data_IF_333614823439
#
_entry.id   IF_333614823439
#
_cell.length_a   1.000
_cell.length_b   1.000
_cell.length_c   1.000
_cell.angle_alpha   90.00
_cell.angle_beta   90.00
_cell.angle_gamma   90.00
#
_symmetry.space_group_name_H-M   'P 1'
#
loop_
_entity.id
_entity.type
_entity.pdbx_description
1 polymer ?
#
# COMPACT_ATOMS: atom_id res chain seq x y z
N UNK A 1 -15.16 0.30 13.86
CA UNK A 1 -15.36 1.32 12.61
C UNK A 1 -13.91 1.69 12.21
N UNK A 2 -12.92 1.16 11.29
CA UNK A 2 -11.28 1.59 11.55
C UNK A 2 -11.13 2.65 10.80
N UNK A 3 -10.78 4.13 11.48
CA UNK A 3 -10.57 4.88 11.06
C UNK A 3 -9.28 5.50 10.60
N UNK A 4 -9.31 5.43 9.11
CA UNK A 4 -8.23 5.65 8.32
C UNK A 4 -7.70 7.17 8.84
N UNK A 5 -6.69 7.47 9.23
CA UNK A 5 -5.76 8.67 9.45
C UNK A 5 -5.15 8.69 8.00
N UNK A 6 -5.87 10.14 7.93
CA UNK A 6 -5.24 10.85 6.53
C UNK A 6 -3.88 10.99 6.83
N UNK A 7 -3.16 11.17 6.09
CA UNK A 7 -1.74 10.91 5.45
C UNK A 7 -1.59 13.03 5.77
N UNK A 8 -2.17 13.65 5.53
CA UNK A 8 -1.91 15.17 6.41
C UNK A 8 -1.44 14.77 7.94
N UNK A 9 -2.29 14.22 8.66
CA UNK A 9 -2.47 13.75 9.90
C UNK A 9 -1.24 13.04 10.63
N UNK A 10 -0.30 11.80 9.85
CA UNK A 10 1.09 11.56 10.11
C UNK A 10 1.63 12.56 10.11
N UNK A 11 1.92 13.00 8.60
CA UNK A 11 3.20 14.43 8.53
C UNK A 11 3.01 14.90 9.61
N UNK A 12 1.89 15.78 10.26
CA UNK A 12 1.77 16.64 11.22
C UNK A 12 2.20 15.89 12.18
N UNK A 13 1.45 14.86 13.14
CA UNK A 13 1.76 14.18 14.03
C UNK A 13 3.42 13.87 13.73
N UNK A 14 3.78 13.36 12.99
CA UNK A 14 5.20 12.80 12.68
C UNK A 14 6.18 14.25 13.21
N UNK A 15 5.86 15.46 12.21
CA UNK A 15 6.90 16.97 12.09
C UNK A 15 6.53 17.25 14.15
N UNK A 16 5.49 17.17 14.72
CA UNK A 16 5.40 17.61 15.93
C UNK A 16 6.70 16.64 17.03
N UNK A 17 6.00 15.19 16.72
CA UNK A 17 7.07 14.42 17.44
C UNK A 17 8.75 14.72 16.99
N UNK A 18 8.92 15.22 16.10
CA UNK A 18 10.90 15.76 15.30
C UNK A 18 10.62 17.14 15.75
N UNK A 19 10.15 18.22 15.83
CA UNK A 19 10.50 19.07 16.71
C UNK A 19 10.62 19.02 18.30
N UNK A 20 9.70 18.08 18.88
CA UNK A 20 9.53 17.83 20.69
C UNK A 20 11.17 16.53 21.03
N UNK A 21 11.77 16.14 20.08
CA UNK A 21 13.08 15.02 20.52
C UNK A 21 14.01 15.13 19.44
N UNK A 22 14.12 16.34 18.50
CA UNK A 22 15.15 17.23 18.17
C UNK A 22 16.29 18.11 19.19
N UNK A 23 16.69 17.07 20.55
CA UNK A 23 17.39 17.85 21.49
C UNK A 23 19.10 18.31 20.82
N UNK A 24 19.51 17.34 20.16
CA UNK A 24 21.05 17.59 19.73
C UNK A 24 20.88 17.45 17.98
N UNK A 25 22.27 18.00 17.40
CA UNK A 25 22.42 17.74 16.07
C UNK A 25 22.52 16.34 15.38
N UNK A 26 21.67 15.09 16.14
CA UNK A 26 21.95 13.92 15.41
C UNK A 26 20.30 13.87 15.02
N UNK A 27 19.68 13.84 16.50
CA UNK A 27 18.36 13.97 16.10
C UNK A 27 17.38 14.75 15.53
N UNK A 28 18.37 16.10 14.86
CA UNK A 28 17.72 17.04 14.45
C UNK A 28 17.96 16.85 13.03
N UNK A 29 19.12 15.88 12.87
CA UNK A 29 19.79 15.84 11.54
C UNK A 29 18.48 14.25 10.93
N UNK A 30 18.54 13.36 11.89
CA UNK A 30 17.47 12.24 11.49
C UNK A 30 16.35 12.85 10.96
N UNK A 31 15.63 13.98 11.88
CA UNK A 31 14.73 14.62 11.81
C UNK A 31 14.03 15.30 10.99
N UNK A 32 15.29 15.92 10.42
CA UNK A 32 15.12 16.34 8.49
C UNK A 32 15.16 15.69 7.67
N UNK A 33 15.62 14.52 7.68
CA UNK A 33 15.37 13.34 6.58
C UNK A 33 14.17 12.95 6.50
N UNK A 34 13.30 12.62 7.55
CA UNK A 34 12.24 12.75 7.72
C UNK A 34 11.11 13.43 7.31
N UNK A 35 11.41 14.51 7.42
CA UNK A 35 10.79 15.68 6.58
C UNK A 35 11.16 15.64 4.68
N UNK A 36 12.36 15.52 4.55
CA UNK A 36 13.07 15.83 3.16
C UNK A 36 11.61 14.53 2.58
N UNK A 37 11.56 13.08 3.41
CA UNK A 37 10.69 12.21 2.66
C UNK A 37 9.46 12.25 2.08
N UNK A 38 9.06 13.24 3.45
CA UNK A 38 7.82 13.89 3.01
C UNK A 38 7.47 14.80 1.77
N UNK A 39 8.47 15.74 1.65
CA UNK A 39 8.57 16.69 1.15
C UNK A 39 8.66 16.10 -0.65
N UNK A 40 9.27 14.55 -1.05
CA UNK A 40 9.71 14.36 -1.86
C UNK A 40 8.47 13.50 -2.54
N UNK A 41 7.60 12.97 -1.27
CA UNK A 41 6.43 11.80 -1.70
C UNK A 41 5.58 13.22 -2.32
N UNK A 42 5.45 14.14 -1.59
CA UNK A 42 4.65 15.21 -1.85
C UNK A 42 4.66 15.84 -3.43
N UNK A 43 5.89 15.49 -3.58
CA UNK A 43 6.27 15.41 -5.29
C UNK A 43 5.81 14.72 -6.10
N UNK A 44 5.94 13.35 -5.49
CA UNK A 44 5.82 12.20 -6.43
C UNK A 44 4.07 12.51 -6.89
N UNK A 45 3.64 12.43 -5.52
CA UNK A 45 1.66 12.41 -5.80
C UNK A 45 1.44 13.22 -6.64
N UNK A 46 1.93 15.06 -6.76
CA UNK A 46 1.75 15.77 -7.36
C UNK A 46 1.88 15.20 -9.27
N UNK A 47 2.96 14.76 -9.40
CA UNK A 47 3.57 13.96 -10.78
C UNK A 47 2.63 12.67 -11.09
N UNK A 48 1.91 12.17 -10.17
CA UNK A 48 1.48 10.71 -10.51
C UNK A 48 -0.32 11.72 -10.21
N UNK A 49 -0.51 12.64 -9.67
CA UNK A 49 -2.02 13.30 -10.36
C UNK A 49 -2.40 13.57 -11.88
N UNK A 50 -0.92 14.45 -12.03
CA UNK A 50 -1.08 14.61 -13.58
C UNK A 50 -1.00 13.02 -14.27
N UNK A 51 -0.43 12.11 -14.03
CA UNK A 51 -0.09 10.55 -14.93
C UNK A 51 -1.38 10.33 -14.92
N UNK A 52 -2.19 10.47 -13.71
CA UNK A 52 -3.76 9.61 -13.59
C UNK A 52 -4.99 10.27 -13.69
N UNK A 53 -4.75 11.90 -14.02
CA UNK A 53 -5.98 12.52 -14.05
C UNK A 53 -6.97 11.71 -15.00
N UNK A 54 -8.14 12.00 -14.28
CA UNK A 54 -9.66 11.08 -14.91
C UNK A 54 -9.73 10.21 -14.93
N UNK A 55 -8.63 9.24 -14.37
CA UNK A 55 -9.11 7.67 -14.40
C UNK A 55 -9.54 7.26 -13.60
N UNK A 56 -10.26 6.34 -13.54
CA UNK A 56 -11.50 6.03 -12.06
C UNK A 56 -10.95 4.74 -11.89
N UNK A 57 -11.40 4.22 -10.12
CA UNK A 57 -10.90 3.23 -9.97
C UNK A 57 -12.19 2.49 -8.80
N UNK A 58 -12.38 1.39 -9.10
CA UNK A 58 -13.06 0.46 -8.27
C UNK A 58 -12.17 -0.41 -6.84
N UNK A 59 -12.05 0.16 -5.92
CA UNK A 59 -11.02 -0.64 -4.70
C UNK A 59 -11.42 -1.73 -4.25
N UNK A 60 -11.57 -3.27 -4.79
CA UNK A 60 -11.83 -4.37 -3.75
C UNK A 60 -11.13 -4.98 -2.65
N UNK A 61 -12.03 -4.76 -1.45
CA UNK A 61 -11.48 -5.29 -0.38
C UNK A 61 -12.12 -6.68 0.02
N UNK A 62 -11.46 -7.61 -0.21
CA UNK A 62 -11.59 -9.18 0.10
C UNK A 62 -11.39 -9.85 1.59
N UNK A 63 -12.10 -10.56 2.34
CA UNK A 63 -12.33 -11.22 3.75
C UNK A 63 -13.01 -12.41 3.89
N UNK A 64 -12.19 -13.35 3.29
CA UNK A 64 -12.60 -14.77 2.95
C UNK A 64 -13.59 -14.67 1.98
N UNK A 65 -14.93 -15.49 1.77
CA UNK A 65 -16.04 -14.70 1.19
C UNK A 65 -16.77 -13.87 1.39
N UNK A 66 -16.32 -12.98 1.51
CA UNK A 66 -16.71 -11.23 1.56
C UNK A 66 -16.45 -10.43 0.79
N UNK A 67 -16.86 -9.47 0.26
CA UNK A 67 -16.25 -8.84 -0.26
C UNK A 67 -17.09 -7.16 -0.34
N UNK A 68 -15.79 -6.30 -0.47
CA UNK A 68 -16.20 -4.99 0.37
C UNK A 68 -15.76 -4.14 -1.02
N UNK A 69 -16.44 -2.94 -0.70
CA UNK A 69 -15.70 -1.67 -1.52
C UNK A 69 -15.26 -0.90 -0.70
N UNK A 70 -13.85 -0.50 -1.01
CA UNK A 70 -13.64 0.91 0.14
C UNK A 70 -13.81 2.25 -0.87
N UNK A 71 -14.49 3.28 0.37
CA UNK A 71 -14.39 4.55 -0.02
C UNK A 71 -13.30 4.96 -0.33
N UNK A 72 -13.51 6.62 -0.89
CA UNK A 72 -12.31 7.38 -0.54
C UNK A 72 -11.61 7.43 0.73
N UNK A 73 -12.64 6.85 2.09
CA UNK A 73 -11.92 7.30 3.61
C UNK A 73 -11.32 5.94 4.25
N UNK A 74 -11.41 4.80 3.01
CA UNK A 74 -10.57 3.37 3.11
C UNK A 74 -8.96 3.68 2.90
N UNK A 75 -8.58 2.59 3.48
CA UNK A 75 -7.02 3.42 3.25
C UNK A 75 -6.44 3.15 1.57
N UNK A 76 -6.27 2.03 1.31
CA UNK A 76 -6.21 2.19 -0.07
C UNK A 76 -7.16 2.75 -1.01
N UNK A 77 -8.67 3.03 -0.66
CA UNK A 77 -9.60 4.60 -1.50
C UNK A 77 -8.80 5.45 -1.45
N UNK A 78 -7.98 5.94 -0.16
CA UNK A 78 -7.59 7.00 0.35
C UNK A 78 -6.33 7.62 -0.89
N UNK A 79 -5.53 6.33 -0.84
CA UNK A 79 -4.12 6.81 -1.35
C UNK A 79 -4.39 6.46 -2.82
N UNK A 80 -5.25 5.81 -3.24
CA UNK A 80 -5.76 6.15 -4.63
C UNK A 80 -6.39 7.18 -5.44
N UNK A 81 -7.26 8.12 -4.37
CA UNK A 81 -7.62 9.39 -4.23
C UNK A 81 -6.36 10.47 -4.67
N UNK A 82 -5.39 9.99 -3.56
CA UNK A 82 -4.03 10.80 -3.59
C UNK A 82 -3.80 11.09 -4.36
N UNK A 83 -3.52 10.15 -5.67
CA UNK A 83 -2.63 9.66 -7.01
C UNK A 83 -3.44 10.23 -7.96
N UNK A 84 -4.74 10.55 -7.75
CA UNK A 84 -5.05 11.14 -8.84
C UNK A 84 -6.12 10.07 -8.86
N UNK A 85 -6.84 9.25 -9.04
CA UNK A 85 -8.22 8.26 -9.08
C UNK A 85 -9.23 9.07 -8.93
N UNK A 86 -10.20 8.88 -9.07
CA UNK A 86 -11.64 9.06 -8.80
C UNK A 86 -12.32 7.74 -8.51
N UNK A 87 -12.65 7.20 -7.26
CA UNK A 87 -13.44 6.07 -7.06
C UNK A 87 -15.02 6.09 -7.73
N UNK A 88 -14.90 5.33 -7.85
CA UNK A 88 -16.50 5.10 -8.43
C UNK A 88 -17.12 4.55 -7.36
N UNK A 89 -17.47 4.19 -6.90
CA UNK A 89 -18.28 4.12 -5.32
C UNK A 89 -18.09 4.87 -4.30
N UNK A 90 -18.46 6.73 -4.16
CA UNK A 90 -18.14 7.52 -3.06
C UNK A 90 -19.67 6.75 -2.03
N UNK A 91 -18.80 7.47 -0.65
CA UNK A 91 -19.63 7.72 0.68
C UNK A 91 -19.19 7.93 1.46
N UNK A 92 -19.59 9.44 2.15
CA UNK A 92 -19.09 10.02 3.01
C UNK A 92 -18.88 9.74 4.63
N UNK A 93 -20.02 8.62 4.24
CA UNK A 93 -20.40 8.02 6.11
C UNK A 93 -19.60 7.01 6.57
N UNK A 94 -18.63 5.88 5.28
CA UNK A 94 -18.28 4.73 5.45
C UNK A 94 -16.79 4.93 4.93
N UNK A 95 -15.78 4.09 5.58
CA UNK A 95 -14.34 3.80 5.11
C UNK A 95 -14.57 2.41 3.81
N UNK A 96 -15.71 1.60 4.28
CA UNK A 96 -15.60 0.74 2.93
C UNK A 96 -17.38 -0.13 3.31
N UNK A 97 -17.35 -0.29 2.31
CA UNK A 97 -19.36 -0.82 2.59
C UNK A 97 -19.05 -1.90 2.03
N UNK A 98 -20.13 -3.35 2.32
CA UNK A 98 -20.52 -3.98 1.60
C UNK A 98 -20.39 -4.23 0.38
N UNK A 99 -19.71 -5.37 -0.95
CA UNK A 99 -20.04 -5.01 -2.21
C UNK A 99 -21.88 -5.80 -2.44
N UNK A 100 -22.39 -5.05 -2.84
CA UNK A 100 -23.90 -5.19 -3.79
C UNK A 100 -23.71 -5.35 -4.96
N UNK A 101 -24.20 -6.43 -5.18
CA UNK A 101 -23.67 -7.06 -6.57
C UNK A 101 -24.51 -6.63 -7.67
N UNK A 102 -25.94 -6.22 -7.36
CA UNK A 102 -26.38 -5.16 -8.14
C UNK A 102 -26.04 -4.10 -8.53
N UNK A 103 -25.91 -2.93 -7.36
CA UNK A 103 -25.07 -1.85 -7.89
C UNK A 103 -24.06 -1.91 -8.64
N UNK A 104 -23.05 -2.72 -8.35
CA UNK A 104 -21.55 -2.99 -8.85
C UNK A 104 -21.81 -3.41 -10.05
N UNK A 105 -22.76 -3.73 -11.04
CA UNK A 105 -23.21 -4.09 -12.33
C UNK A 105 -23.20 -2.37 -13.13
N UNK A 106 -23.54 -1.53 -12.44
CA UNK A 106 -23.55 0.10 -12.68
C UNK A 106 -22.00 1.05 -13.01
N UNK A 107 -20.61 0.09 -12.41
CA UNK A 107 -19.98 1.00 -11.80
C UNK A 107 -19.14 0.51 -13.75
N UNK A 108 -18.01 1.49 -14.07
CA UNK A 108 -17.43 0.63 -15.26
C UNK A 108 -15.96 1.79 -14.72
N UNK A 109 -15.14 0.76 -14.01
CA UNK A 109 -13.61 1.59 -13.54
C UNK A 109 -12.45 1.67 -14.62
N UNK A 110 -11.84 2.47 -15.07
CA UNK A 110 -10.48 2.29 -15.38
C UNK A 110 -9.90 0.84 -14.91
N UNK A 111 -9.32 1.29 -13.72
CA UNK A 111 -8.63 -0.30 -13.30
C UNK A 111 -9.62 -0.97 -11.80
N UNK A 112 -9.32 -2.16 -11.53
CA UNK A 112 -9.69 -2.68 -9.86
C UNK A 112 -8.70 -2.67 -9.35
N UNK A 113 -8.42 -2.56 -8.08
CA UNK A 113 -7.82 -2.84 -7.36
C UNK A 113 -8.32 -3.12 -6.15
N UNK A 114 -7.68 -4.82 -5.99
CA UNK A 114 -8.05 -5.78 -5.18
C UNK A 114 -7.03 -5.70 -3.93
N UNK A 115 -7.13 -6.13 -2.90
CA UNK A 115 -6.55 -6.28 -1.52
C UNK A 115 -7.55 -7.02 -0.16
N UNK A 116 -6.32 -7.75 0.09
CA UNK A 116 -6.81 -8.41 1.27
C UNK A 116 -5.84 -8.84 2.25
N UNK A 117 -5.80 -9.91 3.27
CA UNK A 117 -5.56 -10.14 4.43
C UNK A 117 -4.11 -11.27 3.86
N UNK A 118 -4.35 -11.48 2.26
CA UNK A 118 -2.74 -12.51 2.25
C UNK A 118 -1.64 -11.04 0.97
N UNK A 119 -0.21 -11.91 0.69
CA UNK A 119 0.53 -11.07 -0.22
C UNK A 119 -0.49 -10.65 -1.42
N UNK A 120 -0.02 -10.26 -2.19
CA UNK A 120 -0.46 -10.36 -3.45
C UNK A 120 -0.52 -11.24 -4.47
N UNK A 121 0.33 -12.52 -4.20
CA UNK A 121 -0.13 -13.29 -5.42
C UNK A 121 -0.82 -14.67 -4.49
N UNK A 122 -0.99 -14.21 -3.27
CA UNK A 122 -1.95 -15.61 -2.80
C UNK A 122 -3.29 -14.34 -2.25
N UNK A 123 -3.31 -12.90 -2.63
CA UNK A 123 -4.73 -12.57 -3.06
C UNK A 123 -5.35 -12.58 -4.51
N UNK A 124 -4.36 -12.51 -5.30
CA UNK A 124 -4.77 -12.82 -6.74
C UNK A 124 -5.53 -14.28 -6.68
N UNK A 125 -4.82 -15.48 -6.40
CA UNK A 125 -5.32 -16.92 -6.46
C UNK A 125 -6.67 -16.62 -5.86
N UNK A 126 -7.08 -16.03 -4.64
CA UNK A 126 -8.12 -15.90 -4.19
C UNK A 126 -9.15 -15.05 -4.65
N UNK A 127 -8.95 -14.23 -5.15
CA UNK A 127 -9.62 -13.33 -6.51
C UNK A 127 -10.28 -13.95 -7.74
N UNK A 128 -9.05 -14.46 -8.27
CA UNK A 128 -9.33 -15.41 -9.84
C UNK A 128 -10.28 -16.89 -9.44
N UNK A 129 -10.06 -16.92 -7.87
CA UNK A 129 -11.24 -18.30 -7.94
C UNK A 129 -12.37 -18.12 -7.60
N UNK A 130 -11.96 -16.75 -7.01
CA UNK A 130 -13.92 -15.94 -6.48
C UNK A 130 -14.61 -15.35 -7.77
N UNK A 131 -13.79 -15.04 -8.64
CA UNK A 131 -14.14 -14.56 -10.47
C UNK A 131 -14.79 -16.02 -11.07
N UNK A 132 -13.95 -16.96 -11.11
CA UNK A 132 -14.32 -18.51 -11.77
C UNK A 132 -15.61 -19.12 -11.13
N UNK A 133 -16.05 -18.93 -9.84
CA UNK A 133 -17.18 -19.34 -9.22
C UNK A 133 -18.26 -18.53 -9.44
N UNK A 134 -18.22 -17.17 -9.95
CA UNK A 134 -19.37 -16.55 -10.64
C UNK A 134 -18.90 -15.99 -11.44
N UNK A 135 -18.61 -16.51 -12.80
CA UNK A 135 -17.75 -15.48 -13.80
C UNK A 135 -18.93 -14.63 -14.88
N UNK A 136 -20.27 -15.05 -14.59
CA UNK A 136 -21.50 -14.31 -14.86
C UNK A 136 -21.49 -12.90 -14.42
N UNK A 137 -21.67 -13.21 -13.37
CA UNK A 137 -21.22 -11.42 -12.34
C UNK A 137 -20.03 -10.37 -12.71
N UNK A 138 -19.07 -11.51 -12.48
CA UNK A 138 -17.80 -11.06 -12.52
C UNK A 138 -17.29 -10.11 -13.92
N UNK A 139 -17.36 -10.93 -14.80
CA UNK A 139 -16.80 -10.72 -16.26
C UNK A 139 -18.14 -9.66 -16.88
N UNK A 140 -19.35 -9.34 -15.74
CA UNK A 140 -20.06 -8.01 -16.05
C UNK A 140 -19.68 -6.56 -15.93
N UNK A 141 -18.47 -6.52 -15.40
CA UNK A 141 -17.59 -5.67 -15.17
C UNK A 141 -16.59 -5.11 -15.72
N UNK A 142 -16.39 -4.55 -16.53
CA UNK A 142 -15.87 -4.26 -17.70
C UNK A 142 -14.82 -4.66 -17.26
N UNK A 143 -13.69 -4.39 -16.18
CA UNK A 143 -12.00 -3.89 -16.12
C UNK A 143 -12.07 -5.63 -15.34
N UNK A 144 -12.52 -6.15 -14.87
CA UNK A 144 -12.54 -7.38 -14.76
C UNK A 144 -12.33 -8.54 -15.67
N UNK A 145 -13.44 -8.51 -16.94
CA UNK A 145 -13.45 -8.98 -18.36
C UNK A 145 -12.07 -9.01 -18.88
N UNK A 146 -11.81 -7.58 -18.98
CA UNK A 146 -10.41 -7.35 -19.56
C UNK A 146 -9.11 -7.25 -18.85
N UNK A 147 -9.21 -8.16 -17.76
CA UNK A 147 -8.21 -8.41 -17.06
C UNK A 147 -7.19 -6.84 -16.36
N UNK A 148 -7.94 -6.01 -16.43
CA UNK A 148 -7.69 -4.51 -15.84
C UNK A 148 -7.62 -4.37 -14.19
N UNK A 149 -6.92 -5.54 -13.41
CA UNK A 149 -6.86 -5.78 -12.28
C UNK A 149 -5.65 -5.86 -11.49
N UNK A 150 -5.13 -4.65 -10.85
CA UNK A 150 -4.53 -4.69 -9.88
C UNK A 150 -4.55 -5.80 -8.91
N UNK A 151 -3.43 -6.81 -8.32
CA UNK A 151 -3.07 -7.34 -6.84
C UNK A 151 -2.50 -6.64 -6.47
N UNK A 152 -3.18 -6.10 -4.72
CA UNK A 152 -1.93 -5.42 -4.12
C UNK A 152 -2.09 -6.24 -2.28
N UNK A 153 -0.54 -5.85 -1.82
CA UNK A 153 -0.61 -6.81 -0.59
C UNK A 153 -1.12 -6.37 0.62
N UNK A 154 -1.31 -7.17 1.90
CA UNK A 154 -2.23 -6.62 2.58
C UNK A 154 -1.63 -5.57 3.63
N UNK A 155 -0.16 -5.11 3.56
CA UNK A 155 -0.06 -3.53 3.81
C UNK A 155 -0.45 -2.42 3.37
N UNK A 156 -1.41 -2.53 1.87
CA UNK A 156 -2.22 -1.50 1.71
C UNK A 156 -3.40 -1.14 2.45
N UNK A 157 -4.17 -2.26 3.20
CA UNK A 157 -5.00 -1.79 4.30
C UNK A 157 -4.42 -1.89 5.88
N UNK A 158 -3.35 -1.95 6.15
CA UNK A 158 -2.76 -2.27 7.32
C UNK A 158 -1.75 -1.28 7.54
N UNK A 159 -1.92 -0.17 6.80
CA UNK A 159 -0.23 0.51 7.07
C UNK A 159 -0.85 1.95 7.79
N UNK A 160 -0.05 2.37 8.75
CA UNK A 160 -0.27 3.01 9.60
C UNK A 160 1.30 4.31 10.01
N UNK A 161 1.65 5.41 10.47
CA UNK A 161 2.11 6.08 10.29
C UNK A 161 3.15 6.38 9.85
N UNK A 162 4.78 6.43 9.44
CA UNK A 162 5.77 6.65 8.62
C UNK A 162 5.26 5.73 7.38
N UNK A 163 4.79 4.31 7.05
CA UNK A 163 5.00 3.70 6.51
C UNK A 163 4.54 3.99 5.24
N UNK A 164 3.43 4.51 5.64
CA UNK A 164 2.55 4.99 4.67
C UNK A 164 3.32 5.90 3.19
N UNK A 165 4.62 6.41 3.61
CA UNK A 165 5.51 6.94 2.64
C UNK A 165 5.63 6.16 1.55
N UNK A 166 6.26 4.97 1.76
CA UNK A 166 6.52 3.78 1.22
C UNK A 166 5.59 3.02 0.60
N UNK A 167 4.38 2.74 0.99
CA UNK A 167 3.47 2.04 0.48
C UNK A 167 2.58 3.17 -0.45
N UNK A 168 2.77 4.58 -0.37
CA UNK A 168 2.22 5.06 -1.08
C UNK A 168 2.97 5.67 -2.56
N UNK A 169 4.68 5.55 -2.40
CA UNK A 169 5.51 5.64 -3.46
C UNK A 169 5.16 4.26 -4.54
N UNK A 170 5.51 2.98 -3.48
CA UNK A 170 5.56 1.75 -4.19
C UNK A 170 3.82 1.56 -4.96
N UNK A 171 2.91 2.56 -4.81
CA UNK A 171 1.66 2.75 -5.57
C UNK A 171 1.92 3.35 -6.73
N UNK A 172 2.13 4.29 -6.80
CA UNK A 172 2.65 5.06 -7.73
C UNK A 172 3.37 4.74 -8.91
N UNK A 173 4.51 3.77 -8.29
CA UNK A 173 5.51 2.75 -8.96
C UNK A 173 4.32 1.63 -10.12
N UNK A 174 3.69 0.63 -8.87
CA UNK A 174 3.11 -0.59 -9.46
C UNK A 174 1.92 0.45 -10.18
N UNK A 175 1.17 1.26 -10.15
CA UNK A 175 0.24 2.14 -10.80
C UNK A 175 0.84 2.12 -12.58
N UNK A 176 2.17 2.68 -12.09
CA UNK A 176 2.19 3.50 -13.35
C UNK A 176 2.95 2.07 -14.76
N UNK A 177 3.74 1.37 -13.99
CA UNK A 177 4.11 -0.20 -14.38
C UNK A 177 2.85 -0.65 -15.23
N UNK A 178 1.42 -0.90 -14.43
CA UNK A 178 0.48 -1.08 -14.92
C UNK A 178 -0.66 -0.87 -15.84
N UNK A 179 -0.33 0.55 -16.05
CA UNK A 179 -0.40 1.42 -17.64
C UNK A 179 0.91 1.85 -18.70
N UNK A 180 1.92 0.93 -18.36
CA UNK A 180 3.03 1.02 -19.03
C UNK A 180 3.79 2.87 -19.48
N UNK A 181 3.25 3.32 -18.61
CA UNK A 181 3.41 4.74 -18.46
C UNK A 181 4.78 5.21 -17.58
N UNK A 182 5.73 6.02 -17.73
CA UNK A 182 6.27 7.17 -16.79
C UNK A 182 6.02 8.09 -16.41
N UNK A 183 6.18 7.97 -14.69
CA UNK A 183 5.76 8.94 -13.96
C UNK A 183 7.27 9.21 -13.39
N UNK A 184 7.77 10.77 -13.38
CA UNK A 184 8.90 11.13 -12.94
C UNK A 184 8.78 11.38 -11.24
N UNK A 185 9.72 10.05 -10.32
CA UNK A 185 9.67 10.21 -9.14
C UNK A 185 10.81 10.61 -8.42
N UNK A 186 10.98 11.45 -7.62
CA UNK A 186 12.20 11.53 -6.73
C UNK A 186 12.48 10.34 -5.77
N UNK A 187 13.62 9.31 -5.83
CA UNK A 187 14.05 8.98 -4.66
C UNK A 187 13.56 8.75 -3.22
N UNK A 188 12.91 8.25 -2.55
CA UNK A 188 12.63 8.40 -1.39
C UNK A 188 13.92 7.66 -0.91
N UNK A 189 15.33 8.41 -0.52
CA UNK A 189 16.13 7.06 -0.09
C UNK A 189 16.30 6.43 1.31
N UNK A 190 15.96 5.40 1.34
CA UNK A 190 16.50 4.40 2.71
C UNK A 190 17.21 3.75 3.09
N UNK A 191 18.41 5.18 3.07
CA UNK A 191 20.12 5.07 2.97
C UNK A 191 19.95 5.27 4.43
N UNK A 192 18.48 5.71 5.14
CA UNK A 192 19.24 5.31 7.12
C UNK A 192 19.23 4.13 7.62
N UNK A 193 19.04 2.55 6.93
CA UNK A 193 19.16 1.45 7.72
C UNK A 193 20.14 0.24 7.41
N UNK A 194 21.10 0.92 6.42
CA UNK A 194 21.88 -0.37 6.04
C UNK A 194 23.54 0.34 6.88
N UNK A 195 23.62 0.86 7.86
CA UNK A 195 25.09 1.23 8.34
C UNK A 195 25.08 0.71 9.53
N UNK A 196 24.11 -0.42 10.18
CA UNK A 196 23.83 -0.65 11.28
C UNK A 196 23.92 -2.33 11.82
N UNK A 197 23.81 -3.14 10.54
CA UNK A 197 24.33 -4.27 10.74
C UNK A 197 25.16 -5.24 9.70
N UNK A 198 26.30 -5.04 10.04
CA UNK A 198 27.52 -5.67 9.24
C UNK A 198 28.85 -5.30 10.00
N UNK A 199 28.73 -5.80 11.43
CA UNK A 199 29.71 -6.66 11.98
C UNK A 199 29.70 -7.56 12.94
N UNK A 200 29.80 -8.70 12.59
CA UNK A 200 30.89 -9.80 13.92
C UNK A 200 29.80 -10.71 14.02
N UNK A 201 29.67 -12.11 13.45
CA UNK A 201 30.18 -13.12 14.49
C UNK A 201 30.59 -13.95 13.93
N UNK A 202 31.60 -14.23 13.22
CA UNK A 202 32.46 -15.81 12.68
C UNK A 202 33.67 -15.69 13.81
N UNK A 203 32.87 -16.24 14.68
CA UNK A 203 34.05 -16.87 15.75
C UNK A 203 33.33 -18.45 16.04
N UNK A 204 34.84 -19.47 15.80
CA UNK A 204 35.02 -20.48 16.48
C UNK A 204 34.29 -21.48 17.45
N UNK A 205 33.28 -22.21 16.58
CA UNK A 205 33.21 -23.95 17.64
C UNK A 205 34.04 -24.89 17.14
N UNK A 206 35.50 -24.75 17.83
CA UNK A 206 36.48 -26.09 17.85
C UNK A 206 35.76 -27.54 18.37
N UNK A 207 35.66 -28.42 17.98
CA UNK A 207 35.62 -29.82 18.10
C UNK A 207 36.16 -29.90 19.45
N UNK A 208 35.38 -30.44 20.23
CA UNK A 208 35.66 -31.57 21.33
C UNK A 208 35.00 -32.96 21.08
N UNK A 209 35.81 -33.64 20.52
CA UNK A 209 35.44 -35.08 20.75
C UNK A 209 36.22 -35.54 22.58
N UNK A 210 35.35 -36.29 23.20
CA UNK A 210 35.99 -36.77 23.98
C UNK A 210 34.82 -38.07 24.20
N UNK A 211 35.46 -39.39 24.09
CA UNK A 211 34.63 -40.92 24.84
C UNK A 211 35.13 -40.31 26.06
N UNK A 212 34.17 -41.24 26.53
CA UNK A 212 34.10 -42.44 27.55
C UNK A 212 33.10 -43.35 27.67
N UNK A 213 32.48 -44.24 27.24
CA UNK A 213 33.37 -45.31 28.25
C UNK A 213 32.50 -46.32 28.74
N UNK A 214 31.12 -47.00 29.40
CA UNK A 214 31.07 -47.99 30.09
C UNK A 214 30.89 -47.83 32.04
N UNK A 215 29.72 -48.14 32.00
CA UNK A 215 29.25 -49.92 32.76
C UNK A 215 27.99 -49.36 32.65
#
# INVERSE_FOLDING_TARGET
AGHTVPYESIVGQTNALIDAFSVDEESAAAGEKIRERFEALDQNIEAAKEAFDGKTVMVLQSSGDAHYIQTENGTLGSMAKMIGFENVYTNDQSSMVQLDYEQALDYDPDIVMCVGAEDAEGHKELMETAFAQNPEYWNSIPAIAEGRVLYLPVSYVSTAGINVVDCINELIGTVADFYGIEVETISVDEDASEEGTSEAVSEDAEESTSEAETK
#
